data_IF_913662906940
#
_entry.id   IF_913662906940
#
_cell.length_a   1.000
_cell.length_b   1.000
_cell.length_c   1.000
_cell.angle_alpha   90.00
_cell.angle_beta   90.00
_cell.angle_gamma   90.00
#
_symmetry.space_group_name_H-M   'P 1'
#
loop_
_entity.id
_entity.type
_entity.pdbx_description
1 polymer ?
#
# COMPACT_ATOMS: atom_id res chain seq x y z
N UNK A 1 -48.58 40.73 16.88
CA UNK A 1 -47.85 39.94 15.57
C UNK A 1 -46.58 39.25 16.17
N UNK A 2 -46.03 38.46 16.85
CA UNK A 2 -44.71 38.13 16.80
C UNK A 2 -44.41 37.37 15.56
N UNK A 3 -43.23 37.71 14.74
CA UNK A 3 -42.81 36.40 13.78
C UNK A 3 -41.04 35.75 14.67
N UNK A 4 -41.70 34.54 14.67
CA UNK A 4 -40.40 33.54 14.85
C UNK A 4 -39.69 33.32 14.36
N UNK A 5 -38.56 33.71 14.30
CA UNK A 5 -37.64 33.12 13.51
C UNK A 5 -36.78 31.83 13.71
N UNK A 6 -36.79 31.06 12.93
CA UNK A 6 -36.40 29.77 12.78
C UNK A 6 -34.97 29.88 12.70
N UNK A 7 -34.17 29.47 13.36
CA UNK A 7 -32.55 29.28 12.61
C UNK A 7 -32.51 27.61 12.40
N UNK A 8 -32.12 27.72 10.97
CA UNK A 8 -31.98 26.15 10.57
C UNK A 8 -30.10 25.58 11.56
N UNK A 9 -29.73 25.35 12.06
CA UNK A 9 -28.34 24.70 12.03
C UNK A 9 -28.16 23.62 11.63
N UNK A 10 -27.23 24.25 10.37
CA UNK A 10 -26.70 22.98 9.53
C UNK A 10 -25.47 22.55 10.11
N UNK A 11 -25.98 21.54 10.65
CA UNK A 11 -24.47 20.15 10.90
C UNK A 11 -24.13 19.73 9.94
N UNK A 12 -22.83 20.83 9.49
CA UNK A 12 -21.52 19.66 8.70
C UNK A 12 -20.83 18.91 9.32
N UNK A 13 -21.67 17.97 8.93
CA UNK A 13 -20.28 16.54 9.84
C UNK A 13 -18.94 16.71 9.12
N UNK A 14 -17.98 16.86 9.36
CA UNK A 14 -16.62 16.55 8.71
C UNK A 14 -16.57 14.79 8.77
N UNK A 15 -16.97 14.26 7.72
CA UNK A 15 -16.30 12.87 8.02
C UNK A 15 -14.81 12.56 7.82
N UNK A 16 -14.12 12.61 8.40
CA UNK A 16 -12.90 11.92 8.23
C UNK A 16 -12.75 10.64 7.83
N UNK A 17 -12.30 10.55 6.25
CA UNK A 17 -12.19 9.40 5.81
C UNK A 17 -10.96 8.58 6.40
N UNK A 18 -11.48 7.70 7.25
CA UNK A 18 -9.94 6.72 7.29
C UNK A 18 -9.98 6.78 5.85
N UNK A 19 -8.10 6.49 5.44
CA UNK A 19 -8.16 5.88 4.12
C UNK A 19 -7.37 4.76 4.90
N UNK A 20 -7.99 3.53 4.76
CA UNK A 20 -7.28 2.19 4.39
C UNK A 20 -6.71 1.94 3.04
N UNK A 21 -5.41 1.52 3.60
CA UNK A 21 -4.52 0.95 1.75
C UNK A 21 -5.85 0.16 0.87
N UNK A 22 -6.36 0.67 0.02
CA UNK A 22 -7.16 0.12 -0.72
C UNK A 22 -6.69 -0.70 -1.81
N UNK A 23 -7.19 -1.70 -1.90
CA UNK A 23 -6.51 -3.00 -3.25
C UNK A 23 -7.30 -2.01 -4.29
N UNK A 24 -6.72 -1.88 -5.59
CA UNK A 24 -7.45 -1.55 -6.18
C UNK A 24 -7.70 -2.58 -7.37
N UNK A 25 -8.75 -2.96 -7.50
CA UNK A 25 -9.64 -3.73 -8.00
C UNK A 25 -9.57 -3.94 -9.50
N UNK A 26 -8.72 -4.89 -10.37
CA UNK A 26 -8.63 -4.40 -12.02
C UNK A 26 -9.89 -5.98 -12.13
N UNK A 27 -10.47 -5.79 -13.32
CA UNK A 27 -10.97 -6.91 -14.27
C UNK A 27 -9.85 -7.44 -14.70
N UNK A 28 -10.09 -8.72 -14.64
CA UNK A 28 -8.77 -9.57 -16.15
C UNK A 28 -8.99 -9.84 -16.62
N UNK A 29 -7.77 -9.62 -17.97
CA UNK A 29 -7.98 -9.12 -18.92
C UNK A 29 -8.21 -10.57 -19.43
N UNK A 30 -8.86 -10.69 -20.86
CA UNK A 30 -8.77 -11.88 -21.90
C UNK A 30 -7.38 -12.34 -21.94
N UNK A 31 -7.37 -13.95 -22.05
CA UNK A 31 -6.98 -14.57 -22.29
C UNK A 31 -5.60 -14.63 -23.02
N UNK A 32 -4.44 -14.26 -22.64
CA UNK A 32 -3.08 -14.22 -23.08
C UNK A 32 -2.93 -12.57 -23.07
N UNK A 33 -3.90 -11.74 -22.47
CA UNK A 33 -3.47 -10.63 -22.40
C UNK A 33 -2.93 -10.30 -20.76
N UNK A 34 -1.83 -9.39 -20.58
CA UNK A 34 -1.18 -9.29 -19.31
C UNK A 34 -1.87 -7.57 -18.80
N UNK A 35 -2.33 -6.92 -19.42
CA UNK A 35 -2.25 -5.71 -19.20
C UNK A 35 -3.55 -4.75 -18.95
N UNK A 36 -3.73 -4.39 -18.02
CA UNK A 36 -4.63 -4.33 -16.76
C UNK A 36 -4.94 -2.49 -16.29
N UNK A 37 -6.17 -1.69 -15.82
CA UNK A 37 -6.26 -0.85 -15.74
C UNK A 37 -5.42 0.41 -17.24
N UNK A 38 -5.88 1.59 -16.81
CA UNK A 38 -6.10 2.95 -18.14
C UNK A 38 -4.67 3.74 -17.10
N UNK A 39 -3.91 4.30 -18.05
CA UNK A 39 -3.61 5.97 -17.86
C UNK A 39 -4.35 6.62 -17.45
N UNK A 40 -4.53 7.70 -16.58
CA UNK A 40 -5.22 8.88 -16.27
C UNK A 40 -4.40 10.12 -17.02
N UNK A 41 -5.44 11.02 -17.26
CA UNK A 41 -4.96 12.33 -17.44
C UNK A 41 -5.63 13.21 -16.16
N UNK A 42 -4.40 13.75 -15.78
CA UNK A 42 -4.66 15.08 -14.39
C UNK A 42 -4.40 16.16 -15.00
N UNK A 43 -4.73 17.32 -14.37
CA UNK A 43 -4.22 18.71 -14.51
C UNK A 43 -4.18 19.29 -13.26
N UNK A 44 -2.64 19.59 -12.90
CA UNK A 44 -2.20 20.11 -12.04
C UNK A 44 -2.94 21.27 -11.75
N UNK A 45 -3.48 21.17 -10.23
CA UNK A 45 -4.30 22.11 -9.43
C UNK A 45 -3.35 23.08 -9.26
N UNK A 46 -3.61 24.39 -8.51
CA UNK A 46 -2.99 25.52 -7.83
C UNK A 46 -2.48 24.99 -6.41
N UNK A 47 -3.20 24.43 -5.42
CA UNK A 47 -2.96 23.25 -4.43
C UNK A 47 -2.40 22.18 -4.47
N UNK A 48 -1.13 22.17 -5.72
CA UNK A 48 -0.69 20.87 -5.72
C UNK A 48 1.11 21.00 -5.30
N UNK A 49 1.26 21.04 -4.15
CA UNK A 49 2.47 21.37 -3.81
C UNK A 49 3.75 20.84 -5.14
N UNK A 50 3.81 19.43 -5.20
CA UNK A 50 4.79 18.73 -5.82
C UNK A 50 4.37 17.51 -6.42
N UNK A 51 5.29 16.81 -7.07
CA UNK A 51 4.98 15.45 -8.32
C UNK A 51 4.57 14.47 -7.07
N UNK A 52 5.24 14.52 -6.10
CA UNK A 52 4.73 13.55 -4.69
C UNK A 52 3.08 13.79 -4.09
N UNK A 53 3.33 15.21 -3.94
CA UNK A 53 2.03 15.21 -3.14
C UNK A 53 0.59 14.58 -4.97
N UNK A 54 0.86 14.78 -5.62
CA UNK A 54 0.22 14.28 -6.87
C UNK A 54 0.02 13.09 -6.56
N UNK A 55 1.31 12.09 -6.36
CA UNK A 55 1.10 10.78 -6.83
C UNK A 55 0.79 10.00 -5.59
N UNK A 56 0.82 10.48 -4.54
CA UNK A 56 0.14 10.39 -3.25
C UNK A 56 -1.39 10.08 -3.26
N UNK A 57 -2.05 11.03 -4.09
CA UNK A 57 -3.60 11.11 -4.42
C UNK A 57 -3.83 9.90 -5.16
N UNK A 58 -3.30 10.09 -6.11
CA UNK A 58 -3.50 8.69 -7.21
C UNK A 58 -2.83 7.52 -6.80
N UNK A 59 -2.16 6.96 -5.42
CA UNK A 59 -1.69 5.98 -4.65
C UNK A 59 -0.56 5.21 -5.71
N UNK A 60 -0.12 5.94 -6.08
CA UNK A 60 1.53 6.16 -7.56
C UNK A 60 2.34 6.65 -6.89
N UNK A 61 3.46 6.31 -7.53
CA UNK A 61 4.93 7.14 -7.09
C UNK A 61 5.61 8.20 -8.41
N UNK A 62 6.08 9.06 -7.72
CA UNK A 62 6.35 10.28 -8.08
C UNK A 62 7.39 9.83 -9.51
N UNK A 63 8.12 9.10 -9.22
CA UNK A 63 8.71 8.53 -10.15
C UNK A 63 8.17 8.29 -11.40
N UNK A 64 7.85 7.55 -11.04
CA UNK A 64 6.59 6.89 -12.22
C UNK A 64 5.92 7.72 -13.23
N UNK A 65 5.29 9.12 -12.56
CA UNK A 65 4.60 10.36 -12.94
C UNK A 65 5.93 11.07 -14.18
N UNK A 66 6.85 10.92 -13.44
CA UNK A 66 8.08 11.74 -14.33
C UNK A 66 8.82 11.13 -15.47
N UNK A 67 8.37 9.58 -15.08
CA UNK A 67 9.21 8.58 -16.16
C UNK A 67 7.78 8.70 -17.31
N UNK A 68 6.67 8.74 -16.96
CA UNK A 68 5.74 8.77 -18.24
C UNK A 68 5.67 10.46 -18.76
N UNK A 69 5.97 11.46 -18.30
CA UNK A 69 6.45 12.73 -18.38
C UNK A 69 7.60 13.21 -18.92
N UNK A 70 8.11 12.77 -19.58
CA UNK A 70 9.51 13.51 -20.34
C UNK A 70 10.01 14.81 -19.94
N UNK A 71 8.86 15.19 -19.36
CA UNK A 71 9.25 16.96 -19.60
C UNK A 71 9.04 17.84 -18.44
N UNK A 72 8.45 16.86 -17.54
CA UNK A 72 8.07 17.84 -16.02
C UNK A 72 8.44 17.99 -15.29
N UNK A 73 8.39 19.30 -14.49
CA UNK A 73 9.12 19.39 -13.23
C UNK A 73 8.62 18.66 -12.13
N UNK A 74 10.07 18.43 -11.46
CA UNK A 74 9.22 18.19 -10.21
C UNK A 74 7.90 18.76 -9.23
N UNK A 75 8.29 20.41 -9.43
CA UNK A 75 7.02 20.93 -9.20
C UNK A 75 6.51 21.15 -10.07
N UNK A 76 5.38 20.74 -10.77
CA UNK A 76 4.41 21.41 -12.20
C UNK A 76 3.94 22.67 -11.88
N UNK A 77 3.37 23.23 -13.23
CA UNK A 77 2.79 24.09 -12.95
C UNK A 77 1.21 23.95 -12.78
N UNK A 78 0.65 24.92 -12.38
CA UNK A 78 -0.68 25.02 -12.31
C UNK A 78 -1.37 24.94 -14.03
N UNK A 79 -2.15 23.79 -14.38
CA UNK A 79 -2.58 23.99 -15.57
C UNK A 79 -1.88 23.05 -16.43
N UNK A 80 -0.58 22.51 -16.11
CA UNK A 80 -0.05 21.41 -16.45
C UNK A 80 -1.06 20.57 -16.72
N UNK A 81 -1.02 19.53 -18.15
CA UNK A 81 -1.35 18.31 -17.97
C UNK A 81 -0.72 16.85 -18.45
N UNK A 82 -0.97 16.38 -17.49
CA UNK A 82 -0.11 15.00 -17.08
C UNK A 82 -0.60 13.87 -17.12
N UNK A 83 0.34 12.87 -17.36
CA UNK A 83 -0.33 11.48 -17.31
C UNK A 83 0.09 10.80 -16.34
N UNK A 84 -0.90 9.96 -15.42
CA UNK A 84 -0.96 9.64 -14.09
C UNK A 84 -0.68 8.09 -14.95
N UNK A 85 0.47 6.96 -14.21
CA UNK A 85 0.52 5.95 -14.93
C UNK A 85 -0.52 4.84 -14.36
N UNK A 86 -1.36 4.35 -14.31
CA UNK A 86 -2.44 3.56 -13.27
C UNK A 86 -2.43 2.64 -14.53
N UNK A 87 -2.09 2.62 -15.29
CA UNK A 87 -2.00 1.23 -16.07
C UNK A 87 -0.96 -0.22 -15.94
N UNK A 88 -1.30 -1.55 -15.56
CA UNK A 88 0.11 -2.13 -15.26
C UNK A 88 0.06 -3.86 -15.76
N UNK A 89 1.32 -4.26 -15.84
CA UNK A 89 1.35 -5.06 -16.55
C UNK A 89 0.88 -6.55 -15.42
N UNK A 90 0.27 -7.19 -15.38
CA UNK A 90 0.19 -8.68 -14.77
C UNK A 90 1.54 -9.97 -15.03
N UNK A 91 1.85 -10.05 -13.78
CA UNK A 91 2.67 -11.46 -13.55
C UNK A 91 2.71 -12.59 -14.67
N UNK A 92 3.74 -12.66 -15.23
CA UNK A 92 3.39 -14.14 -16.05
C UNK A 92 3.64 -15.22 -15.39
N UNK A 93 2.39 -15.69 -15.00
CA UNK A 93 2.33 -16.45 -13.69
C UNK A 93 0.44 -17.08 -13.98
N UNK A 94 0.36 -17.85 -13.12
CA UNK A 94 -0.65 -18.62 -13.36
C UNK A 94 -1.85 -17.54 -12.18
N UNK A 95 -2.98 -17.20 -12.39
CA UNK A 95 -3.81 -16.04 -11.92
C UNK A 95 -4.81 -16.41 -10.89
N UNK A 96 -4.27 -17.76 -9.99
CA UNK A 96 -4.19 -17.72 -9.16
C UNK A 96 -3.59 -17.38 -7.66
N UNK A 97 -4.59 -16.98 -6.27
CA UNK A 97 -4.05 -17.03 -4.98
C UNK A 97 -2.79 -15.68 -4.80
N UNK A 98 -1.59 -15.62 -4.00
CA UNK A 98 -1.01 -14.81 -3.58
C UNK A 98 0.03 -14.90 -4.81
N UNK A 99 0.62 -13.65 -5.22
CA UNK A 99 1.58 -13.24 -6.44
C UNK A 99 2.33 -12.22 -5.65
N UNK A 100 3.48 -12.03 -5.31
CA UNK A 100 4.51 -10.97 -4.83
C UNK A 100 5.65 -10.89 -5.75
N UNK A 101 5.63 -10.11 -6.57
CA UNK A 101 6.44 -9.03 -7.16
C UNK A 101 7.49 -8.21 -6.47
N UNK A 102 8.71 -8.80 -5.95
CA UNK A 102 9.54 -8.40 -5.44
C UNK A 102 10.07 -6.44 -6.42
N UNK A 103 10.33 -6.70 -7.39
CA UNK A 103 10.92 -5.64 -8.13
C UNK A 103 9.87 -4.35 -8.26
N UNK A 104 8.67 -4.75 -8.60
CA UNK A 104 7.53 -3.87 -8.20
C UNK A 104 6.93 -3.48 -6.76
N UNK A 105 7.15 -4.01 -5.76
CA UNK A 105 7.03 -4.03 -4.91
C UNK A 105 5.59 -3.87 -4.80
N UNK A 106 4.94 -5.14 -5.20
CA UNK A 106 3.40 -5.29 -5.28
C UNK A 106 2.86 -6.46 -5.14
N UNK A 107 1.85 -6.76 -4.44
CA UNK A 107 1.62 -8.08 -4.55
C UNK A 107 0.04 -8.20 -4.62
N UNK A 108 -0.23 -9.16 -5.67
CA UNK A 108 -1.33 -9.62 -6.63
C UNK A 108 -2.28 -10.71 -6.24
N UNK A 109 -3.48 -10.47 -5.73
CA UNK A 109 -4.03 -11.42 -5.17
C UNK A 109 -5.36 -11.83 -6.43
N UNK A 110 -5.71 -12.81 -5.93
CA UNK A 110 -6.92 -13.63 -7.66
C UNK A 110 -7.59 -14.26 -6.24
N UNK A 111 -8.69 -13.14 -6.04
CA UNK A 111 -9.68 -14.22 -5.43
C UNK A 111 -10.49 -15.29 -6.07
N UNK A 112 -10.86 -16.81 -5.52
CA UNK A 112 -11.61 -17.89 -5.72
C UNK A 112 -13.09 -17.30 -6.54
N UNK A 113 -12.90 -17.87 -7.36
CA UNK A 113 -14.48 -17.66 -8.56
C UNK A 113 -14.79 -16.11 -8.85
N UNK A 114 -13.87 -15.23 -8.80
CA UNK A 114 -13.36 -14.12 -9.19
C UNK A 114 -12.66 -13.52 -10.15
N UNK A 115 -13.27 -13.22 -11.69
CA UNK A 115 -12.64 -12.20 -12.43
C UNK A 115 -12.00 -11.09 -12.11
N UNK A 116 -11.62 -10.75 -11.41
CA UNK A 116 -10.31 -9.80 -10.63
C UNK A 116 -8.94 -9.83 -10.41
N UNK A 117 -8.79 -9.10 -9.96
CA UNK A 117 -6.95 -9.06 -9.50
C UNK A 117 -6.89 -7.66 -8.83
N UNK A 118 -6.69 -8.25 -6.97
CA UNK A 118 -6.58 -6.98 -6.15
C UNK A 118 -5.40 -6.88 -6.43
N UNK A 119 -4.40 -5.26 -6.27
CA UNK A 119 -2.96 -5.29 -6.48
C UNK A 119 -3.05 -4.25 -5.23
N UNK A 120 -2.24 -4.42 -4.09
CA UNK A 120 -1.53 -4.03 -3.23
C UNK A 120 0.18 -3.41 -3.34
N UNK A 121 0.46 -2.33 -2.81
CA UNK A 121 1.71 -2.04 -2.34
C UNK A 121 2.22 -2.44 -1.52
N UNK A 122 3.30 -3.05 -1.32
CA UNK A 122 3.97 -3.63 -0.32
C UNK A 122 5.01 -3.07 0.24
N UNK A 123 6.07 -3.26 0.93
CA UNK A 123 7.06 -3.17 1.32
C UNK A 123 7.79 -4.79 2.27
N UNK A 124 9.20 -5.05 1.49
CA UNK A 124 9.81 -6.40 1.32
C UNK A 124 10.83 -6.11 2.63
N UNK A 125 11.89 -7.09 3.12
CA UNK A 125 13.06 -7.08 3.59
C UNK A 125 13.90 -6.37 2.78
N UNK A 126 14.97 -5.32 3.84
CA UNK A 126 15.58 -4.72 3.84
C UNK A 126 17.06 -5.08 3.26
N UNK A 127 18.06 -4.61 2.85
CA UNK A 127 19.06 -5.12 2.19
C UNK A 127 20.10 -5.82 3.35
N UNK A 128 20.65 -6.90 3.32
CA UNK A 128 20.80 -7.98 3.81
C UNK A 128 20.22 -8.97 5.02
N UNK A 129 18.71 -8.47 5.22
CA UNK A 129 17.19 -9.01 5.24
C UNK A 129 16.35 -9.71 4.34
N UNK A 130 16.67 -9.94 2.75
CA UNK A 130 15.85 -10.07 1.72
C UNK A 130 14.94 -10.92 1.91
N UNK A 131 13.70 -10.32 1.43
CA UNK A 131 12.25 -11.39 1.11
C UNK A 131 13.09 -12.68 -0.07
N UNK A 132 12.67 -13.70 0.80
CA UNK A 132 13.28 -15.19 -0.55
C UNK A 132 12.65 -14.90 -1.67
N UNK A 133 12.70 -15.24 -2.31
CA UNK A 133 11.66 -15.59 -3.77
C UNK A 133 11.63 -17.26 -3.43
N UNK A 134 10.47 -17.98 -3.49
CA UNK A 134 9.71 -19.24 -2.96
C UNK A 134 8.42 -19.05 -3.71
N UNK A 135 7.97 -20.86 -3.34
CA UNK A 135 6.56 -21.34 -3.90
C UNK A 135 6.09 -21.62 -2.37
N UNK A 136 5.08 -21.30 -2.06
CA UNK A 136 4.89 -21.56 -0.96
C UNK A 136 2.98 -21.33 -0.86
N UNK A 137 2.68 -21.41 0.47
CA UNK A 137 1.08 -21.54 0.89
C UNK A 137 0.92 -20.57 2.07
N UNK A 138 -0.26 -20.41 2.27
CA UNK A 138 -0.63 -19.34 3.49
C UNK A 138 -0.73 -20.62 4.72
N UNK A 139 0.05 -21.03 5.86
CA UNK A 139 -0.55 -22.13 7.05
C UNK A 139 -1.11 -21.67 7.74
N UNK A 140 -1.17 -20.31 8.12
CA UNK A 140 -1.91 -19.88 9.40
C UNK A 140 -2.52 -18.61 9.30
N UNK A 141 -3.41 -18.01 9.25
CA UNK A 141 -4.33 -16.30 9.32
C UNK A 141 -4.36 -16.39 11.20
N UNK A 142 -3.51 -15.46 11.18
CA UNK A 142 -3.80 -14.53 12.75
C UNK A 142 -4.29 -13.15 12.32
N UNK A 143 -5.24 -13.33 13.08
CA UNK A 143 -5.96 -11.61 13.82
C UNK A 143 -5.20 -11.42 14.78
N UNK A 144 -5.37 -9.97 15.10
CA UNK A 144 -4.60 -9.62 15.83
C UNK A 144 -3.48 -10.03 16.51
N UNK A 145 -2.32 -10.30 15.86
CA UNK A 145 -0.98 -10.98 15.63
C UNK A 145 -0.22 -9.98 17.35
N UNK A 146 0.19 -10.51 18.28
CA UNK A 146 1.27 -9.90 19.16
C UNK A 146 2.67 -10.50 18.20
N UNK A 147 3.35 -9.32 18.75
CA UNK A 147 4.96 -8.98 17.54
C UNK A 147 5.97 -9.29 19.07
N UNK A 148 6.94 -10.33 18.44
CA UNK A 148 8.25 -10.67 19.55
C UNK A 148 9.33 -10.50 18.75
N UNK A 149 9.76 -9.66 18.82
CA UNK A 149 10.94 -8.94 17.95
C UNK A 149 12.37 -9.51 18.40
N UNK A 150 13.10 -10.32 17.24
CA UNK A 150 13.90 -11.35 17.47
C UNK A 150 15.39 -10.47 17.42
N UNK A 151 16.21 -11.19 18.49
CA UNK A 151 17.63 -10.81 18.82
C UNK A 151 18.17 -9.33 18.19
N UNK A 152 18.54 -9.88 16.64
CA UNK A 152 18.82 -9.34 15.86
C UNK A 152 17.98 -8.21 15.82
N UNK A 153 16.52 -8.01 15.76
CA UNK A 153 15.96 -6.66 15.30
C UNK A 153 16.26 -6.08 16.96
N UNK A 154 16.05 -6.30 17.84
CA UNK A 154 16.31 -5.67 19.57
C UNK A 154 17.47 -5.67 19.36
N UNK A 155 18.63 -5.80 18.69
CA UNK A 155 20.02 -5.39 19.08
C UNK A 155 20.32 -3.79 17.74
N UNK A 156 19.71 -4.44 16.74
CA UNK A 156 19.96 -2.83 15.73
C UNK A 156 18.63 -1.83 16.43
N UNK A 157 17.69 -2.01 17.10
CA UNK A 157 17.40 -0.91 17.68
C UNK A 157 17.56 0.06 18.57
N UNK A 158 18.26 -1.00 19.56
CA UNK A 158 19.45 -0.45 20.64
C UNK A 158 20.33 0.40 19.95
N UNK A 159 20.85 -0.34 18.66
CA UNK A 159 22.11 0.81 18.40
C UNK A 159 21.53 2.07 17.56
N UNK A 160 20.28 2.05 17.04
CA UNK A 160 19.97 3.38 17.41
C UNK A 160 18.88 4.20 18.51
N UNK A 161 19.32 4.22 19.68
CA UNK A 161 19.16 4.13 20.62
C UNK A 161 17.15 4.04 21.22
N UNK A 162 16.90 2.73 20.48
CA UNK A 162 15.51 2.59 20.54
C UNK A 162 15.26 1.27 21.41
N UNK A 163 14.64 0.95 22.17
CA UNK A 163 14.94 -0.19 23.09
C UNK A 163 13.04 -0.65 23.16
N UNK A 164 13.35 -2.12 22.63
CA UNK A 164 12.28 -2.51 22.22
C UNK A 164 11.59 -3.36 23.70
N UNK A 165 10.25 -3.27 23.70
CA UNK A 165 9.99 -4.31 24.07
C UNK A 165 10.33 -6.19 24.02
N UNK A 166 9.80 -7.22 24.97
CA UNK A 166 10.56 -8.07 24.31
C UNK A 166 8.90 -8.50 23.70
N UNK A 167 7.88 -8.32 24.10
CA UNK A 167 7.06 -8.63 23.08
C UNK A 167 6.07 -7.93 23.04
N UNK A 168 5.52 -7.05 22.09
CA UNK A 168 4.37 -6.04 21.76
C UNK A 168 2.77 -6.61 21.15
N UNK A 169 1.95 -6.18 22.23
CA UNK A 169 0.88 -6.65 21.94
C UNK A 169 -0.11 -6.44 21.29
N UNK A 170 -1.05 -6.90 20.74
CA UNK A 170 -1.78 -6.54 19.33
C UNK A 170 -2.61 -5.12 19.49
N UNK A 171 -2.49 -4.16 18.91
CA UNK A 171 -2.76 -2.60 18.83
C UNK A 171 -2.18 -2.01 17.92
N UNK A 172 -2.54 -0.52 18.23
CA UNK A 172 -1.90 0.95 16.71
C UNK A 172 -0.31 0.90 16.89
N UNK A 173 0.10 0.22 18.29
CA UNK A 173 1.66 0.37 18.28
C UNK A 173 2.52 -0.91 17.51
N UNK A 174 1.47 -2.10 17.42
CA UNK A 174 2.23 -3.13 16.70
C UNK A 174 2.60 -2.96 15.28
N UNK A 175 3.58 -3.52 14.76
CA UNK A 175 3.96 -3.48 13.92
C UNK A 175 4.11 -4.54 13.03
N UNK A 176 3.28 -5.69 13.25
CA UNK A 176 2.24 -6.31 12.28
C UNK A 176 1.09 -5.99 11.45
N UNK A 177 0.26 -4.92 12.15
CA UNK A 177 -0.92 -4.13 12.19
C UNK A 177 -2.08 -5.37 12.61
N UNK A 178 -3.38 -5.18 11.84
CA UNK A 178 -4.39 -6.11 12.59
C UNK A 178 -4.06 -7.55 11.82
N UNK A 179 -3.66 -7.70 11.12
CA UNK A 179 -3.88 -9.10 10.50
C UNK A 179 -2.59 -9.49 10.25
N UNK A 180 -1.88 -11.08 10.09
CA UNK A 180 -0.69 -11.53 9.52
C UNK A 180 -0.76 -12.73 8.89
N UNK A 181 -0.56 -13.25 7.46
CA UNK A 181 -0.36 -14.59 7.27
C UNK A 181 0.46 -15.40 7.31
N UNK A 182 0.93 -16.12 8.35
CA UNK A 182 2.04 -17.13 8.31
C UNK A 182 2.28 -17.78 6.70
N UNK A 183 3.14 -18.09 6.40
CA UNK A 183 3.56 -18.68 5.21
C UNK A 183 4.05 -20.36 5.22
N UNK A 184 3.89 -21.14 4.88
CA UNK A 184 4.02 -22.19 5.67
C UNK A 184 5.68 -22.65 4.56
N UNK A 185 6.65 -21.96 5.15
CA UNK A 185 7.83 -22.16 4.85
C UNK A 185 8.85 -22.12 5.84
N UNK A 186 10.20 -23.11 5.79
CA UNK A 186 11.01 -22.90 6.79
C UNK A 186 10.15 -23.58 8.27
N UNK A 187 10.56 -22.87 9.11
CA UNK A 187 10.05 -22.29 10.35
C UNK A 187 8.40 -22.01 10.43
N UNK A 188 8.04 -21.59 9.78
CA UNK A 188 7.03 -20.75 9.81
C UNK A 188 7.37 -19.39 10.22
N UNK A 189 8.85 -18.69 10.13
CA UNK A 189 9.21 -17.12 10.32
C UNK A 189 9.06 -16.09 9.42
N UNK A 190 8.18 -16.77 8.23
CA UNK A 190 7.85 -15.88 7.19
C UNK A 190 6.29 -15.21 7.20
N UNK A 191 6.16 -14.50 6.93
CA UNK A 191 4.80 -13.47 7.62
C UNK A 191 4.66 -12.32 6.34
N UNK A 192 3.29 -12.58 5.68
CA UNK A 192 2.72 -11.40 5.09
C UNK A 192 1.72 -10.81 6.09
N UNK A 193 1.85 -9.24 6.24
CA UNK A 193 1.47 -8.75 7.59
C UNK A 193 1.23 -7.35 7.01
N UNK A 194 0.22 -6.45 7.97
CA UNK A 194 -0.35 -5.29 8.05
C UNK A 194 1.30 -4.56 8.12
N UNK A 195 0.64 -3.19 8.16
CA UNK A 195 1.64 -2.21 8.83
C UNK A 195 0.73 -1.45 9.94
N UNK A 196 1.54 -0.48 10.71
CA UNK A 196 1.27 0.40 11.71
C UNK A 196 0.56 1.94 10.05
N UNK A 197 -0.57 2.21 10.91
CA UNK A 197 -0.52 3.16 10.16
C UNK A 197 0.36 4.48 9.88
N UNK A 198 1.15 5.15 10.48
CA UNK A 198 2.11 5.44 10.29
C UNK A 198 3.42 4.56 9.27
N UNK A 199 3.34 3.85 8.90
CA UNK A 199 4.31 3.03 8.10
C UNK A 199 3.76 2.85 6.54
N UNK A 200 2.58 3.27 6.58
CA UNK A 200 1.81 3.35 5.05
C UNK A 200 1.57 4.50 4.33
N UNK A 201 3.27 5.20 4.51
CA UNK A 201 3.75 6.28 3.71
C UNK A 201 4.81 5.67 3.25
N UNK A 202 4.37 4.77 2.21
CA UNK A 202 5.64 4.43 0.95
C UNK A 202 6.68 5.65 1.08
N UNK A 203 7.60 4.93 1.46
CA UNK A 203 9.20 6.15 1.42
C UNK A 203 9.51 6.98 2.18
N UNK A 204 9.83 6.49 3.67
CA UNK A 204 10.65 6.49 4.31
C UNK A 204 11.99 6.01 3.92
N UNK A 205 12.51 6.64 3.03
CA UNK A 205 14.06 6.55 2.85
C UNK A 205 15.00 6.92 4.14
#
# INVERSE_FOLDING_TARGET
MKRASLLTLTLIGAFSAIQAAWAVDYPLPPTGSRLVGQNQTYTVQEGDKNLQAIARRFDTAAMLILEANNTIAPVPKPGTTITIPSQLLLPDAPRQGIIVNLAELRLYYYPPGENIVQVYPIGIGLQGLETPVMETRVGQKIPNPTWTPTAGIRQRSLERGIKLPPVVPAGPNNPLGRYALRLAHGNGEYLIHGTRSEERRVGKE
#
